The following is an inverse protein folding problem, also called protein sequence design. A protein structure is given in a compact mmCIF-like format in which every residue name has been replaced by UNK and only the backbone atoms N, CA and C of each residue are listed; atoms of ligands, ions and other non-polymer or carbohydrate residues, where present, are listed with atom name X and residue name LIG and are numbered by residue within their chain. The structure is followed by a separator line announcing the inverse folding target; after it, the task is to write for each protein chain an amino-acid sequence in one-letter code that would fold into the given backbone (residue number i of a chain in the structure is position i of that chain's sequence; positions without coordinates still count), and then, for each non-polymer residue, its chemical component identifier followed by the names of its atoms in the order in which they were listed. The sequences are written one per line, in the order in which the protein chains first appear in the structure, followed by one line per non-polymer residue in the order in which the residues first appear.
data_IF_941875587370
#
_entry.id   IF_941875587370
#
_cell.length_a   1.000
_cell.length_b   1.000
_cell.length_c   1.000
_cell.angle_alpha   90.00
_cell.angle_beta   90.00
_cell.angle_gamma   90.00
#
_symmetry.space_group_name_H-M   'P 1'
#
loop_
_entity.id
_entity.type
_entity.pdbx_description
1 polymer ?
#
# COMPACT_ATOMS: atom_id res chain seq x y z
N UNK A 1 24.47 -25.02 35.81
CA UNK A 1 24.03 -26.19 37.30
C UNK A 1 22.79 -26.13 37.27
N UNK A 2 22.37 -27.40 37.49
CA UNK A 2 21.52 -28.64 37.05
C UNK A 2 19.85 -27.54 37.71
N UNK A 3 19.29 -28.05 37.10
CA UNK A 3 17.41 -27.52 37.70
C UNK A 3 17.28 -28.16 38.55
N UNK A 4 17.25 -27.73 39.64
CA UNK A 4 16.93 -28.15 41.12
C UNK A 4 15.26 -27.49 40.62
N UNK A 5 14.55 -28.34 40.18
CA UNK A 5 12.76 -27.90 39.51
C UNK A 5 12.72 -27.63 40.91
N UNK A 6 11.89 -26.80 41.76
CA UNK A 6 11.17 -26.38 42.31
C UNK A 6 9.84 -26.02 41.92
N UNK A 7 8.69 -27.50 42.24
CA UNK A 7 7.70 -27.06 41.56
C UNK A 7 7.03 -25.87 41.21
N UNK A 8 7.04 -25.00 42.17
CA UNK A 8 7.00 -23.30 42.17
C UNK A 8 7.77 -22.62 41.73
N UNK A 9 8.88 -22.72 40.27
CA UNK A 9 9.37 -22.60 39.68
C UNK A 9 9.13 -22.57 38.29
N UNK A 10 8.49 -23.68 38.38
CA UNK A 10 7.46 -24.42 36.90
C UNK A 10 6.28 -23.91 36.80
N UNK A 11 5.92 -24.03 37.73
CA UNK A 11 4.69 -23.07 38.16
C UNK A 11 5.12 -21.19 37.25
N UNK A 12 5.29 -20.53 38.40
CA UNK A 12 5.81 -19.21 37.69
C UNK A 12 6.13 -18.97 36.76
N UNK A 13 6.82 -19.72 35.77
CA UNK A 13 7.21 -19.87 34.29
C UNK A 13 6.13 -20.01 33.47
N UNK A 14 5.48 -20.90 34.11
CA UNK A 14 3.92 -21.32 33.37
C UNK A 14 2.86 -20.21 33.43
N UNK A 15 3.14 -19.70 34.26
CA UNK A 15 2.28 -18.31 34.60
C UNK A 15 2.89 -17.27 34.18
N UNK A 16 3.73 -17.21 33.86
CA UNK A 16 4.55 -15.75 33.08
C UNK A 16 4.46 -16.12 31.54
N UNK A 17 4.50 -17.41 31.00
CA UNK A 17 4.26 -17.81 29.70
C UNK A 17 2.67 -17.12 29.65
N UNK A 18 1.60 -17.89 29.87
CA UNK A 18 0.13 -17.59 30.23
C UNK A 18 -0.33 -16.18 30.12
N UNK A 19 -0.05 -15.90 31.15
CA UNK A 19 -0.33 -14.24 31.86
C UNK A 19 0.57 -13.14 31.02
N UNK A 20 1.66 -13.29 30.95
CA UNK A 20 2.43 -12.28 30.46
C UNK A 20 2.96 -12.06 28.70
N UNK A 21 3.44 -13.58 28.06
CA UNK A 21 3.99 -13.84 26.95
C UNK A 21 3.19 -13.96 26.24
N UNK A 22 1.87 -14.86 26.17
CA UNK A 22 1.07 -15.54 25.28
C UNK A 22 0.14 -14.75 24.80
N UNK A 23 -0.22 -13.48 25.63
CA UNK A 23 -1.47 -12.53 25.76
C UNK A 23 -0.68 -11.27 24.53
N UNK A 24 1.13 -11.12 24.73
CA UNK A 24 1.21 -9.86 23.95
C UNK A 24 1.80 -10.43 22.49
N UNK A 25 2.12 -12.01 22.49
CA UNK A 25 2.50 -12.62 21.22
C UNK A 25 0.80 -12.62 20.57
N UNK A 26 -0.51 -13.26 20.78
CA UNK A 26 -1.60 -13.02 20.47
C UNK A 26 -1.85 -12.40 19.79
N UNK A 27 -1.64 -10.63 20.64
CA UNK A 27 -2.02 -9.71 20.24
C UNK A 27 -1.34 -8.88 19.28
N UNK A 28 -0.05 -9.71 18.69
CA UNK A 28 1.32 -9.21 17.98
C UNK A 28 0.48 -10.06 16.68
N UNK A 29 0.16 -11.05 16.85
CA UNK A 29 0.06 -12.53 15.62
C UNK A 29 -1.53 -11.50 14.79
N UNK A 30 -2.17 -11.53 15.71
CA UNK A 30 -3.88 -11.41 15.82
C UNK A 30 -3.81 -9.78 15.42
N UNK A 31 -2.75 -8.90 15.16
CA UNK A 31 -3.18 -7.41 14.97
C UNK A 31 -3.86 -7.22 14.25
N UNK A 32 -4.97 -6.76 13.92
CA UNK A 32 -6.16 -6.30 12.90
C UNK A 32 -5.41 -4.43 12.59
N UNK A 33 -5.20 -4.37 12.05
CA UNK A 33 -4.84 -3.06 11.46
C UNK A 33 -6.61 -2.21 10.98
N UNK A 34 -7.08 -1.56 12.45
CA UNK A 34 -8.02 -0.96 12.52
C UNK A 34 -8.00 0.11 10.78
N UNK A 35 -9.58 0.51 10.29
CA UNK A 35 -9.40 1.00 9.20
C UNK A 35 -8.94 2.41 9.48
N UNK A 36 -8.91 2.99 10.33
CA UNK A 36 -7.99 3.84 10.48
C UNK A 36 -6.17 3.97 10.23
N UNK A 37 -5.89 3.28 10.53
CA UNK A 37 -4.65 2.63 10.03
C UNK A 37 -4.01 2.16 8.67
N UNK A 38 -4.85 1.42 8.35
CA UNK A 38 -4.98 1.88 6.79
C UNK A 38 -4.81 2.77 6.12
N UNK A 39 -3.89 3.83 6.53
CA UNK A 39 -3.74 5.77 5.77
C UNK A 39 -3.73 4.99 4.14
N UNK A 40 -4.97 5.49 3.48
CA UNK A 40 -4.58 5.42 2.01
C UNK A 40 -3.48 6.27 1.37
N UNK A 41 -3.20 5.55 0.17
CA UNK A 41 -2.06 6.51 -0.52
C UNK A 41 -2.38 7.54 -1.65
N UNK A 42 -2.23 8.37 -1.64
CA UNK A 42 -2.98 9.55 -2.62
C UNK A 42 -1.59 9.84 -3.40
N UNK A 43 -1.89 9.50 -4.58
CA UNK A 43 -0.58 8.91 -5.71
C UNK A 43 -0.83 10.79 -6.86
N UNK A 44 -1.08 11.37 -6.45
CA UNK A 44 -0.94 12.82 -7.09
C UNK A 44 -0.07 13.58 -6.97
N UNK A 45 0.13 13.94 -5.22
CA UNK A 45 1.61 14.36 -4.74
C UNK A 45 2.66 14.12 -5.44
N UNK A 46 2.59 12.54 -5.46
CA UNK A 46 3.81 12.10 -5.85
C UNK A 46 4.45 12.47 -7.00
N UNK A 47 3.43 12.61 -8.32
CA UNK A 47 3.69 13.23 -9.64
C UNK A 47 3.80 14.63 -9.67
N UNK A 48 3.45 15.19 -8.63
CA UNK A 48 3.24 16.63 -8.88
C UNK A 48 5.27 16.98 -8.18
N UNK A 49 5.63 16.12 -7.12
CA UNK A 49 6.99 16.38 -6.36
C UNK A 49 8.09 16.04 -7.80
N UNK A 50 7.73 14.72 -8.46
CA UNK A 50 8.55 14.66 -9.68
C UNK A 50 8.95 15.11 -10.54
N UNK A 51 7.65 15.83 -10.87
CA UNK A 51 7.70 16.75 -12.00
C UNK A 51 8.63 18.06 -11.64
N UNK A 52 8.43 18.54 -10.50
CA UNK A 52 9.11 19.13 -9.64
C UNK A 52 10.95 18.98 -10.00
N UNK A 53 11.27 17.78 -9.56
CA UNK A 53 12.44 17.64 -9.16
C UNK A 53 12.89 17.78 -10.98
N UNK A 54 12.00 16.82 -11.62
CA UNK A 54 12.41 16.83 -13.00
C UNK A 54 12.52 18.58 -13.95
N UNK A 55 12.24 19.70 -13.32
CA UNK A 55 12.21 20.96 -13.75
C UNK A 55 13.53 21.83 -13.30
N UNK A 56 13.79 20.56 -11.69
CA UNK A 56 14.46 21.60 -11.15
C UNK A 56 16.61 21.25 -12.15
N UNK A 57 16.08 20.12 -13.07
CA UNK A 57 17.46 19.53 -13.71
C UNK A 57 18.02 18.03 -13.70
N UNK A 58 16.99 17.93 -12.40
CA UNK A 58 17.91 16.09 -11.90
C UNK A 58 16.85 15.19 -12.64
N UNK A 59 18.09 13.99 -13.04
CA UNK A 59 17.41 12.56 -12.95
C UNK A 59 16.58 12.37 -12.48
N UNK A 60 15.40 11.22 -12.43
CA UNK A 60 14.37 10.81 -11.43
C UNK A 60 14.21 9.19 -11.21
N UNK A 61 14.17 8.38 -10.66
CA UNK A 61 13.72 7.42 -10.40
C UNK A 61 12.73 7.11 -9.69
N UNK A 62 11.95 6.63 -9.56
CA UNK A 62 10.62 6.45 -8.44
C UNK A 62 10.47 5.35 -8.07
N UNK A 63 10.22 5.23 -6.48
CA UNK A 63 9.99 3.96 -5.66
C UNK A 63 8.55 4.30 -5.51
N UNK A 64 7.64 3.13 -5.09
CA UNK A 64 6.36 3.29 -4.56
C UNK A 64 6.26 2.43 -3.40
N UNK A 65 6.28 2.09 -2.47
CA UNK A 65 5.80 0.98 -1.81
C UNK A 65 4.21 1.23 -1.12
N UNK A 66 3.22 0.47 -1.52
CA UNK A 66 1.97 0.96 -1.50
C UNK A 66 0.97 -0.49 -1.26
N UNK A 67 0.37 -0.67 -0.19
CA UNK A 67 -0.95 -1.83 -0.16
C UNK A 67 -1.96 -1.53 -1.26
N UNK A 68 -1.67 -0.69 -2.59
CA UNK A 68 -2.49 -0.11 -3.33
C UNK A 68 -4.12 0.62 -3.06
N UNK A 69 -4.39 0.70 -1.44
CA UNK A 69 -5.08 1.35 -1.07
C UNK A 69 -5.20 2.99 -1.49
N UNK A 70 -5.80 3.48 -2.75
CA UNK A 70 -6.00 4.83 -2.91
C UNK A 70 -6.83 5.82 -2.20
N UNK A 71 -6.63 6.63 -1.29
CA UNK A 71 -7.27 7.70 -0.88
C UNK A 71 -7.17 9.09 -1.29
N UNK A 72 -8.40 10.12 -1.49
CA UNK A 72 -7.56 11.52 -1.83
C UNK A 72 -9.18 12.19 -1.38
N UNK A 73 -9.61 12.62 -0.25
CA UNK A 73 -10.18 13.40 -0.04
C UNK A 73 -11.83 12.37 0.12
N UNK A 74 -12.46 12.72 -1.24
CA UNK A 74 -13.62 12.29 -1.31
C UNK A 74 -13.38 10.99 -2.65
N UNK A 75 -12.17 10.95 -2.88
CA UNK A 75 -11.85 9.85 -3.65
C UNK A 75 -11.73 8.01 -2.77
N UNK A 76 -11.95 7.46 -2.43
CA UNK A 76 -11.82 6.05 -2.13
C UNK A 76 -11.99 4.62 -3.36
N UNK A 77 -10.63 4.62 -3.67
CA UNK A 77 -10.79 4.11 -4.95
C UNK A 77 -11.86 2.44 -5.20
N UNK A 78 -11.73 1.76 -3.71
CA UNK A 78 -12.51 0.62 -3.44
C UNK A 78 -13.72 0.94 -3.66
N UNK A 79 -14.42 2.42 -3.33
CA UNK A 79 -15.89 2.92 -3.44
C UNK A 79 -16.20 2.83 -4.65
N UNK A 80 -15.08 3.81 -5.32
CA UNK A 80 -15.25 4.18 -6.93
C UNK A 80 -15.34 3.06 -7.61
N UNK A 81 -14.35 2.12 -7.79
CA UNK A 81 -14.64 0.97 -8.77
C UNK A 81 -15.52 -0.25 -8.70
N UNK A 82 -16.15 -0.58 -7.76
CA UNK A 82 -17.17 -1.44 -7.14
C UNK A 82 -18.11 -0.70 -8.49
N UNK A 83 -17.93 -1.70 -9.48
CA UNK A 83 -18.84 -1.60 -10.76
C UNK A 83 -19.44 -0.09 -11.31
N UNK A 84 -18.83 0.93 -11.02
CA UNK A 84 -19.60 2.24 -10.93
C UNK A 84 -18.62 2.79 -12.57
N UNK A 85 -17.28 2.65 -11.88
CA UNK A 85 -16.78 3.59 -12.59
C UNK A 85 -15.28 2.95 -13.53
N UNK A 86 -15.04 2.71 -14.78
CA UNK A 86 -13.81 2.27 -15.21
C UNK A 86 -12.07 2.87 -14.86
N UNK A 87 -11.45 2.01 -14.71
CA UNK A 87 -10.59 2.70 -14.31
C UNK A 87 -9.32 3.07 -15.12
N UNK A 88 -9.71 3.01 -16.35
CA UNK A 88 -8.94 3.29 -17.65
C UNK A 88 -9.29 4.94 -17.94
N UNK A 89 -11.08 4.26 -18.00
CA UNK A 89 -11.48 6.36 -18.57
C UNK A 89 -11.71 7.00 -17.56
N UNK A 90 -11.08 6.54 -15.63
CA UNK A 90 -10.92 7.62 -14.55
C UNK A 90 -9.71 7.81 -14.55
N UNK A 91 -8.77 7.42 -14.86
CA UNK A 91 -6.71 7.69 -15.35
C UNK A 91 -6.80 8.67 -16.56
N UNK A 92 -7.55 8.81 -17.37
CA UNK A 92 -7.45 9.59 -18.62
C UNK A 92 -8.06 10.77 -17.79
N UNK A 93 -9.23 11.13 -17.06
CA UNK A 93 -10.15 12.32 -16.89
C UNK A 93 -9.07 12.63 -15.95
N UNK A 94 -8.64 11.91 -15.10
CA UNK A 94 -7.70 12.44 -13.94
C UNK A 94 -6.34 13.06 -14.65
N UNK A 95 -5.48 12.48 -15.65
CA UNK A 95 -4.71 12.85 -16.11
C UNK A 95 -4.63 14.60 -16.81
N UNK A 96 -5.98 14.47 -17.79
CA UNK A 96 -6.41 15.84 -18.07
C UNK A 96 -6.62 16.57 -17.33
N UNK A 97 -7.56 16.40 -16.40
CA UNK A 97 -8.14 17.43 -15.18
C UNK A 97 -6.62 18.47 -14.39
N UNK A 98 -5.81 17.58 -14.64
CA UNK A 98 -4.59 18.19 -13.86
C UNK A 98 -3.52 18.30 -14.92
N UNK A 99 -3.45 18.65 -16.12
CA UNK A 99 -3.04 18.35 -17.05
C UNK A 99 -1.56 18.15 -17.29
N UNK A 100 -0.97 16.55 -16.56
CA UNK A 100 0.04 15.77 -16.31
C UNK A 100 0.69 14.94 -17.59
N UNK A 101 -0.53 15.06 -18.90
CA UNK A 101 0.24 14.82 -19.65
C UNK A 101 2.02 14.88 -20.61
N UNK A 102 2.54 13.22 -20.58
CA UNK A 102 3.99 13.31 -20.58
C UNK A 102 5.25 14.11 -19.76
N UNK A 103 4.26 14.35 -18.75
CA UNK A 103 4.90 15.19 -17.24
C UNK A 103 5.97 14.40 -17.01
N UNK A 104 6.03 13.01 -16.77
CA UNK A 104 6.92 12.18 -16.23
C UNK A 104 7.51 11.30 -17.35
N UNK A 105 7.87 12.09 -18.69
CA UNK A 105 8.59 11.46 -19.54
C UNK A 105 9.80 11.29 -19.27
N UNK A 106 10.31 10.10 -20.06
CA UNK A 106 11.60 9.04 -19.29
C UNK A 106 11.89 8.73 -17.64
N UNK A 107 11.27 8.94 -17.02
CA UNK A 107 10.85 8.67 -15.54
C UNK A 107 10.65 7.06 -15.65
N UNK A 108 11.64 6.54 -14.29
CA UNK A 108 11.22 5.08 -14.17
C UNK A 108 10.66 4.95 -13.01
N UNK A 109 9.37 4.28 -13.03
CA UNK A 109 8.59 4.28 -11.92
C UNK A 109 8.35 2.81 -11.43
N UNK A 110 8.71 2.30 -10.25
CA UNK A 110 8.51 1.47 -9.90
C UNK A 110 7.83 1.05 -8.60
N UNK A 111 6.29 0.36 -8.58
CA UNK A 111 5.63 -0.31 -7.43
C UNK A 111 5.63 -1.36 -6.82
N UNK A 112 5.94 -1.19 -5.87
CA UNK A 112 6.28 -2.60 -4.78
C UNK A 112 5.23 -2.75 -3.85
N UNK A 113 4.16 -3.79 -3.56
CA UNK A 113 3.44 -4.23 -3.08
C UNK A 113 3.63 -5.08 -2.34
N UNK A 114 3.83 -5.11 -0.71
CA UNK A 114 3.95 -5.30 0.18
C UNK A 114 3.48 -7.15 0.95
N UNK A 115 2.43 -7.43 -0.48
CA UNK A 115 1.48 -8.56 0.06
C UNK A 115 0.39 -8.26 1.07
N UNK A 116 -0.85 -9.03 0.76
CA UNK A 116 -2.24 -8.91 0.92
C UNK A 116 -2.12 -9.92 2.27
N UNK A 117 -2.73 -9.55 3.49
CA UNK A 117 -3.27 -10.55 4.80
C UNK A 117 -4.25 -11.46 3.91
N UNK A 118 -4.09 -12.51 3.74
CA UNK A 118 -5.13 -13.69 3.66
C UNK A 118 -6.13 -13.51 4.19
N UNK A 119 -7.30 -13.41 3.36
CA UNK A 119 -8.67 -13.33 4.04
C UNK A 119 -9.48 -11.99 3.67
N UNK A 120 -8.81 -11.35 3.14
CA UNK A 120 -9.75 -9.94 2.73
C UNK A 120 -9.94 -9.72 1.38
N UNK A 121 -11.34 -10.45 1.52
CA UNK A 121 -12.05 -10.57 -0.33
C UNK A 121 -12.05 -8.77 -0.62
N UNK A 122 -12.89 -7.95 0.25
CA UNK A 122 -13.01 -6.54 -0.24
C UNK A 122 -11.74 -5.72 -0.34
N UNK A 123 -10.64 -6.16 -0.21
CA UNK A 123 -9.18 -5.84 -0.67
C UNK A 123 -8.71 -6.25 -2.25
N UNK A 124 -9.04 -7.39 -2.44
CA UNK A 124 -8.73 -8.56 -3.64
C UNK A 124 -9.24 -7.95 -5.06
N UNK A 125 -10.15 -7.22 -5.00
CA UNK A 125 -11.40 -7.17 -6.12
C UNK A 125 -10.95 -5.35 -6.48
N UNK A 126 -10.85 -4.71 -5.79
CA UNK A 126 -10.09 -3.15 -5.18
C UNK A 126 -8.85 -3.29 -6.28
N UNK A 127 -7.60 -3.99 -6.37
CA UNK A 127 -6.13 -4.30 -6.28
C UNK A 127 -6.66 -4.22 -7.41
N UNK A 128 -6.85 -5.38 -8.56
CA UNK A 128 -7.27 -5.03 -9.63
C UNK A 128 -7.46 -3.79 -10.61
N UNK A 129 -8.29 -3.07 -10.02
CA UNK A 129 -8.98 -1.70 -10.65
C UNK A 129 -7.82 -1.01 -10.27
N UNK A 130 -7.24 -0.64 -8.95
CA UNK A 130 -6.47 -0.01 -8.43
C UNK A 130 -5.49 -0.02 -9.89
N UNK A 131 -4.79 -1.06 -9.36
CA UNK A 131 -3.50 -1.25 -10.39
C UNK A 131 -3.48 -0.96 -11.88
N UNK A 132 -4.81 -1.34 -12.29
CA UNK A 132 -5.33 -0.66 -14.32
C UNK A 132 -5.27 0.65 -14.23
N UNK A 133 -6.05 1.37 -12.90
CA UNK A 133 -5.44 2.69 -12.79
C UNK A 133 -4.14 3.34 -12.85
N UNK A 134 -3.33 2.64 -12.49
CA UNK A 134 -1.76 3.27 -11.74
C UNK A 134 -1.32 3.05 -13.18
N UNK A 135 -1.36 2.12 -13.44
CA UNK A 135 -0.34 1.29 -15.01
C UNK A 135 -0.81 2.40 -15.90
N UNK A 136 -2.07 3.02 -16.10
CA UNK A 136 -2.93 3.80 -17.09
C UNK A 136 -2.30 4.96 -16.98
N UNK A 137 -2.09 5.55 -15.77
CA UNK A 137 -2.13 6.98 -15.05
C UNK A 137 -0.95 7.20 -15.57
N UNK A 138 0.36 6.32 -14.24
CA UNK A 138 1.18 6.53 -15.00
C UNK A 138 2.11 6.57 -16.66
N UNK A 139 1.84 5.58 -17.29
CA UNK A 139 2.02 5.65 -18.67
C UNK A 139 1.31 7.09 -19.35
N UNK A 140 0.22 7.48 -18.80
CA UNK A 140 -0.29 8.60 -19.71
C UNK A 140 0.27 10.19 -19.52
N UNK A 141 1.23 9.77 -17.82
CA UNK A 141 2.25 10.97 -17.29
C UNK A 141 3.15 10.81 -18.40
N UNK A 142 3.73 9.81 -19.53
CA UNK A 142 4.77 9.33 -19.95
C UNK A 142 5.88 8.68 -19.22
N UNK A 143 5.62 8.01 -17.96
CA UNK A 143 6.41 6.99 -17.21
C UNK A 143 6.82 5.36 -17.48
N UNK A 144 7.36 5.11 -17.70
CA UNK A 144 7.55 3.71 -17.89
C UNK A 144 6.91 3.04 -16.47
N UNK A 145 6.61 1.95 -16.36
CA UNK A 145 5.62 1.56 -14.87
C UNK A 145 5.88 0.05 -14.49
N UNK A 146 6.21 -0.19 -13.57
CA UNK A 146 6.73 -2.02 -13.46
C UNK A 146 5.90 -1.84 -12.07
N UNK A 147 5.03 -2.77 -11.42
CA UNK A 147 3.82 -3.08 -10.58
C UNK A 147 4.46 -4.72 -10.20
N UNK A 148 5.03 -4.81 -8.86
CA UNK A 148 5.50 -5.96 -8.64
C UNK A 148 4.94 -6.33 -7.39
N UNK A 149 4.20 -7.08 -7.28
CA UNK A 149 3.62 -8.36 -6.25
C UNK A 149 5.47 -8.70 -5.23
N UNK A 150 5.35 -8.36 -4.03
CA UNK A 150 6.46 -8.80 -2.87
C UNK A 150 5.78 -9.87 -2.27
N UNK A 151 4.67 -10.55 -1.82
CA UNK A 151 4.59 -11.66 -1.17
C UNK A 151 3.92 -12.43 -2.23
#
# INVERSE_FOLDING_TARGET
PLSTGNMREKQLHKEWLEKKVKPFVDKVLNYHFDDNSLAGTNIYPVVNKVKERRSQGYDVAVYIFSDLIQESANESFHILFDGKKDPIDYAVKKVNSFNLEGSLANVKTSIFIPGVPEGVEDQENARDNVERFWKKFFNLCGSSVIIKDLG
#
